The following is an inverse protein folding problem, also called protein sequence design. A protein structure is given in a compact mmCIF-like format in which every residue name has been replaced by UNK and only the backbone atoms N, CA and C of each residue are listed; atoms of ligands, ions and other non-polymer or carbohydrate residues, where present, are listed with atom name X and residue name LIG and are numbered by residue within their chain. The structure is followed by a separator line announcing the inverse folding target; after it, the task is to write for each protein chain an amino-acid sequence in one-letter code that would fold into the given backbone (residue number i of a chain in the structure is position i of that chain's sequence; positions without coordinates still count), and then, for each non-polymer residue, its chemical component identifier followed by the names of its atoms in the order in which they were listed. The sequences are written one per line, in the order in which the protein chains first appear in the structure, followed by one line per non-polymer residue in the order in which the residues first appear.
data_IF_461905239456
#
_entry.id   IF_461905239456
#
_cell.length_a   1.000
_cell.length_b   1.000
_cell.length_c   1.000
_cell.angle_alpha   90.00
_cell.angle_beta   90.00
_cell.angle_gamma   90.00
#
_symmetry.space_group_name_H-M   'P 1'
#
loop_
_entity.id
_entity.type
_entity.pdbx_description
1 polymer ?
#
# COMPACT_ATOMS: atom_id res chain seq x y z
N UNK A 1 -7.23 -23.36 11.21
CA UNK A 1 -6.06 -23.41 10.20
C UNK A 1 -5.06 -23.39 10.24
N UNK A 2 -5.11 -21.42 10.22
CA UNK A 2 -4.12 -20.61 9.75
C UNK A 2 -3.64 -20.72 11.35
N UNK A 3 -3.95 -20.99 12.06
CA UNK A 3 -3.22 -21.04 13.87
C UNK A 3 -3.00 -22.34 13.79
N UNK A 4 -2.41 -23.16 12.94
CA UNK A 4 -1.90 -24.76 13.32
C UNK A 4 -0.62 -25.13 12.28
N UNK A 5 -0.10 -24.24 11.77
CA UNK A 5 1.09 -24.24 11.17
C UNK A 5 2.52 -23.58 11.72
N UNK A 6 2.24 -23.18 12.81
CA UNK A 6 3.38 -22.80 14.18
C UNK A 6 4.29 -24.05 14.31
N UNK A 7 4.25 -25.04 14.04
CA UNK A 7 5.42 -25.96 14.54
C UNK A 7 5.29 -27.61 13.71
N UNK A 8 6.31 -27.49 12.63
CA UNK A 8 6.98 -28.62 12.59
C UNK A 8 7.91 -28.04 11.85
N UNK A 9 9.48 -28.44 12.17
CA UNK A 9 10.20 -28.85 11.60
C UNK A 9 10.58 -29.82 10.93
N UNK A 10 10.30 -30.21 9.54
CA UNK A 10 10.89 -31.65 8.90
C UNK A 10 11.34 -31.66 7.57
N UNK A 11 12.05 -31.76 7.36
CA UNK A 11 12.88 -31.90 5.87
C UNK A 11 11.86 -32.81 5.47
N UNK A 12 11.50 -32.75 4.05
CA UNK A 12 11.41 -33.95 3.05
C UNK A 12 11.96 -33.41 1.54
N UNK A 13 13.37 -33.72 1.32
CA UNK A 13 13.52 -33.71 0.10
C UNK A 13 12.91 -34.89 -1.41
N UNK A 14 12.34 -34.13 -2.14
CA UNK A 14 11.56 -34.51 -3.50
C UNK A 14 12.26 -33.94 -4.84
N UNK A 15 13.35 -34.10 -4.83
CA UNK A 15 13.88 -33.81 -6.22
C UNK A 15 13.05 -34.53 -7.14
N UNK A 16 12.30 -33.92 -8.12
CA UNK A 16 12.23 -34.54 -9.60
C UNK A 16 12.86 -33.87 -10.89
N UNK A 17 13.85 -34.40 -11.07
CA UNK A 17 14.73 -34.32 -12.10
C UNK A 17 14.09 -34.07 -13.68
N UNK A 18 14.13 -32.46 -13.83
CA UNK A 18 13.59 -32.14 -14.90
C UNK A 18 15.18 -31.80 -16.39
N UNK A 19 15.28 -32.56 -17.50
CA UNK A 19 16.15 -32.49 -18.09
C UNK A 19 16.54 -31.57 -18.69
N UNK A 20 17.78 -31.25 -18.63
CA UNK A 20 19.11 -29.54 -19.04
C UNK A 20 18.71 -29.64 -20.61
N UNK A 21 18.38 -28.26 -20.90
CA UNK A 21 18.74 -28.03 -22.18
C UNK A 21 19.94 -26.74 -22.30
N UNK A 22 20.60 -27.13 -23.64
CA UNK A 22 22.05 -26.98 -23.95
C UNK A 22 22.17 -25.15 -23.35
N UNK A 23 23.95 -24.86 -23.48
CA UNK A 23 23.78 -23.35 -23.17
C UNK A 23 24.17 -22.40 -24.39
N UNK A 24 23.37 -21.71 -24.25
CA UNK A 24 23.12 -20.34 -25.11
C UNK A 24 23.37 -19.22 -24.02
N UNK A 25 24.66 -18.48 -24.46
CA UNK A 25 25.31 -16.89 -24.09
C UNK A 25 25.07 -16.10 -23.05
N UNK A 26 26.02 -15.76 -22.62
CA UNK A 26 25.99 -15.22 -21.09
C UNK A 26 24.91 -14.14 -20.76
N UNK A 27 24.08 -13.40 -21.43
CA UNK A 27 23.30 -12.14 -21.20
C UNK A 27 21.61 -12.65 -20.55
N UNK A 28 21.29 -14.18 -20.74
CA UNK A 28 20.61 -15.11 -20.44
C UNK A 28 20.29 -15.33 -19.11
N UNK A 29 21.74 -15.50 -18.32
CA UNK A 29 21.94 -16.75 -17.15
C UNK A 29 21.71 -15.18 -16.13
N UNK A 30 21.39 -13.82 -15.92
CA UNK A 30 21.12 -13.11 -14.83
C UNK A 30 20.23 -12.73 -14.55
N UNK A 31 19.24 -12.76 -15.72
CA UNK A 31 17.39 -12.59 -15.94
C UNK A 31 17.18 -14.07 -15.12
N UNK A 32 17.52 -14.92 -15.23
CA UNK A 32 17.07 -15.96 -14.65
C UNK A 32 17.06 -16.38 -12.66
N UNK A 33 18.35 -15.45 -12.39
CA UNK A 33 18.15 -15.50 -11.03
C UNK A 33 17.43 -14.83 -9.95
N UNK A 34 16.74 -13.78 -10.50
CA UNK A 34 16.01 -12.72 -10.74
C UNK A 34 14.70 -13.13 -10.93
N UNK A 35 14.69 -14.51 -11.32
CA UNK A 35 12.75 -15.26 -11.49
C UNK A 35 12.43 -15.96 -10.12
N UNK A 36 13.58 -16.33 -9.15
CA UNK A 36 13.13 -17.33 -8.12
C UNK A 36 13.52 -16.84 -7.09
N UNK A 37 12.74 -15.36 -6.85
CA UNK A 37 12.52 -14.42 -5.84
C UNK A 37 10.67 -15.23 -5.63
N UNK A 38 10.86 -16.30 -4.26
CA UNK A 38 9.75 -16.63 -3.80
C UNK A 38 8.81 -15.69 -3.67
N UNK A 39 7.74 -15.59 -4.03
CA UNK A 39 6.76 -14.73 -3.46
C UNK A 39 6.33 -15.33 -2.28
N UNK A 40 6.63 -14.48 -1.06
CA UNK A 40 6.31 -14.70 -0.24
C UNK A 40 5.19 -13.84 0.46
N UNK A 41 3.81 -14.27 0.04
CA UNK A 41 2.97 -13.29 0.22
C UNK A 41 3.14 -13.42 2.05
N UNK A 42 2.77 -11.82 2.74
CA UNK A 42 3.04 -12.01 4.14
C UNK A 42 2.38 -13.03 4.63
N UNK A 43 3.32 -13.93 5.71
CA UNK A 43 2.23 -15.02 6.61
C UNK A 43 1.36 -15.24 7.15
N UNK A 44 1.28 -14.22 7.43
CA UNK A 44 -0.31 -13.84 8.44
C UNK A 44 -1.67 -13.98 7.52
N UNK A 45 -1.37 -13.56 5.91
CA UNK A 45 -3.23 -13.31 5.27
C UNK A 45 -2.88 -13.92 3.56
N UNK A 46 -1.95 -14.38 3.62
CA UNK A 46 -1.64 -15.02 2.33
C UNK A 46 -1.41 -16.59 2.62
N UNK A 47 -2.80 -17.00 3.35
CA UNK A 47 -2.62 -18.88 2.82
C UNK A 47 -3.87 -18.71 1.86
N UNK A 48 -3.85 -20.40 1.49
CA UNK A 48 -3.82 -20.81 0.03
C UNK A 48 -5.39 -20.42 -0.31
N UNK A 49 -6.27 -20.00 1.18
CA UNK A 49 -7.54 -19.51 1.12
C UNK A 49 -8.01 -18.13 0.84
N UNK A 50 -6.68 -17.60 0.51
CA UNK A 50 -6.98 -15.90 0.32
C UNK A 50 -6.75 -15.75 -1.06
N UNK A 51 -5.88 -16.60 -1.61
CA UNK A 51 -5.25 -16.50 -3.01
C UNK A 51 -5.73 -17.51 -3.75
N UNK A 52 -6.54 -17.23 -5.10
CA UNK A 52 -7.03 -18.22 -6.25
C UNK A 52 -5.17 -18.72 -6.48
N UNK A 53 -5.30 -20.10 -7.48
CA UNK A 53 -4.29 -20.67 -8.04
C UNK A 53 -4.43 -19.33 -9.48
N UNK A 54 -5.35 -19.17 -9.84
CA UNK A 54 -5.01 -17.88 -10.98
C UNK A 54 -4.94 -16.91 -10.12
N UNK A 55 -4.77 -16.34 -9.43
CA UNK A 55 -4.11 -15.12 -9.06
C UNK A 55 -3.11 -15.22 -8.10
N UNK A 56 -2.20 -16.40 -8.17
CA UNK A 56 -1.17 -16.78 -7.92
C UNK A 56 -0.12 -16.76 -9.27
N UNK A 57 -0.60 -17.39 -10.12
CA UNK A 57 0.23 -17.09 -11.46
C UNK A 57 -0.11 -15.97 -12.35
N UNK A 58 -0.92 -14.70 -11.74
CA UNK A 58 -1.13 -13.61 -12.02
C UNK A 58 0.15 -12.53 -11.19
N UNK A 59 0.04 -12.84 -9.93
CA UNK A 59 1.25 -12.47 -8.95
C UNK A 59 2.65 -12.31 -9.50
N UNK A 60 2.52 -14.08 -9.56
CA UNK A 60 4.18 -14.09 -10.06
C UNK A 60 4.45 -13.69 -11.43
N UNK A 61 3.67 -12.98 -12.32
CA UNK A 61 3.48 -12.07 -13.50
C UNK A 61 4.73 -10.68 -13.10
N UNK A 62 3.90 -9.90 -12.10
CA UNK A 62 4.42 -8.91 -11.48
C UNK A 62 5.69 -9.02 -11.08
N UNK A 63 6.68 -8.83 -11.59
CA UNK A 63 8.05 -9.04 -11.29
C UNK A 63 9.40 -8.27 -12.49
N UNK A 64 10.14 -8.51 -11.67
CA UNK A 64 11.30 -7.25 -12.72
C UNK A 64 11.53 -7.59 -14.29
N UNK A 65 10.83 -8.76 -15.09
CA UNK A 65 11.17 -9.42 -16.13
C UNK A 65 10.20 -9.01 -16.59
N UNK A 66 9.12 -8.53 -16.42
CA UNK A 66 7.58 -8.02 -16.74
C UNK A 66 7.91 -6.44 -16.94
N UNK A 67 9.06 -5.63 -16.07
CA UNK A 67 9.27 -4.72 -15.88
C UNK A 67 10.20 -4.28 -17.23
N UNK A 68 11.38 -4.72 -17.33
CA UNK A 68 12.34 -5.31 -18.78
C UNK A 68 11.79 -5.62 -19.61
N UNK A 69 10.71 -6.48 -19.80
CA UNK A 69 9.93 -6.68 -21.03
C UNK A 69 9.67 -5.65 -21.81
N UNK A 70 8.66 -4.19 -20.93
CA UNK A 70 8.72 -3.32 -21.10
C UNK A 70 9.51 -2.15 -21.36
N UNK A 71 10.44 -2.18 -20.77
CA UNK A 71 11.90 -1.57 -21.11
C UNK A 71 12.54 -1.58 -22.79
N UNK A 72 12.62 -3.47 -23.16
CA UNK A 72 13.09 -3.62 -24.16
C UNK A 72 12.13 -3.71 -25.32
N UNK A 73 10.81 -2.93 -24.70
CA UNK A 73 10.29 -3.01 -26.43
C UNK A 73 9.97 -1.65 -26.38
N UNK A 74 10.44 -0.57 -25.52
CA UNK A 74 10.64 0.41 -26.43
C UNK A 74 12.46 1.01 -26.98
N UNK A 75 12.89 -0.01 -26.81
CA UNK A 75 14.36 0.03 -27.93
C UNK A 75 14.08 -0.66 -29.29
N UNK A 76 12.85 -1.48 -29.30
CA UNK A 76 12.75 -1.46 -30.84
C UNK A 76 12.04 -0.60 -31.60
N UNK A 77 12.69 -0.54 -33.14
CA UNK A 77 12.21 0.03 -33.95
C UNK A 77 10.33 0.20 -34.12
N UNK A 78 10.03 -0.44 -33.51
CA UNK A 78 8.19 -0.15 -33.80
C UNK A 78 7.62 0.31 -33.01
N UNK A 79 7.62 1.39 -33.07
CA UNK A 79 7.28 2.68 -32.10
C UNK A 79 5.65 2.17 -31.64
N UNK A 80 4.54 1.67 -32.42
CA UNK A 80 3.54 1.31 -32.29
C UNK A 80 3.26 0.56 -30.80
N UNK A 81 4.09 -0.64 -30.71
CA UNK A 81 4.25 -0.80 -29.28
C UNK A 81 4.88 -0.24 -27.96
N UNK A 82 5.61 1.16 -28.09
CA UNK A 82 6.36 1.67 -27.30
C UNK A 82 5.29 2.24 -25.92
N UNK A 83 5.63 2.02 -24.45
CA UNK A 83 4.83 2.55 -23.51
C UNK A 83 5.40 3.87 -22.84
N UNK A 84 5.32 4.16 -22.09
CA UNK A 84 5.53 5.83 -21.22
C UNK A 84 5.58 5.00 -20.02
N UNK A 85 6.76 4.83 -19.71
CA UNK A 85 7.24 3.93 -18.02
C UNK A 85 6.90 5.28 -17.07
N UNK A 86 5.91 4.88 -16.20
CA UNK A 86 5.78 5.64 -14.83
C UNK A 86 5.66 4.92 -14.10
N UNK A 87 6.91 5.38 -12.89
CA UNK A 87 6.79 4.62 -11.55
C UNK A 87 6.93 5.38 -10.44
N UNK A 88 5.79 5.00 -10.15
CA UNK A 88 5.48 5.96 -8.37
C UNK A 88 6.15 5.03 -7.12
N UNK A 89 6.63 5.63 -6.24
CA UNK A 89 7.07 5.14 -4.98
C UNK A 89 6.61 5.78 -3.77
N UNK A 90 5.90 4.58 -2.83
CA UNK A 90 5.15 4.15 -1.42
C UNK A 90 6.28 5.04 -0.61
N UNK A 91 6.02 6.22 0.37
CA UNK A 91 7.17 6.56 0.68
C UNK A 91 7.93 5.86 2.50
N UNK A 92 6.74 4.72 2.34
CA UNK A 92 7.39 3.80 3.12
C UNK A 92 8.41 2.67 2.63
N UNK A 93 9.08 2.94 1.11
CA UNK A 93 10.09 2.28 0.53
C UNK A 93 11.53 3.32 0.97
N UNK A 94 11.29 4.52 0.94
CA UNK A 94 12.31 5.70 1.24
C UNK A 94 13.40 5.19 2.11
N UNK A 95 12.99 5.10 3.47
CA UNK A 95 13.44 4.85 4.49
C UNK A 95 14.14 3.06 4.58
N UNK A 96 14.01 2.17 3.53
CA UNK A 96 14.31 1.27 3.26
C UNK A 96 15.88 1.05 1.97
N UNK A 97 15.57 2.30 0.96
CA UNK A 97 16.68 2.47 0.31
C UNK A 97 17.69 3.25 0.93
N UNK A 98 17.08 4.42 1.72
CA UNK A 98 18.14 5.16 2.61
C UNK A 98 19.20 4.39 3.37
N UNK A 99 18.46 3.57 3.99
CA UNK A 99 19.28 2.27 5.25
C UNK A 99 20.35 1.67 4.37
N UNK A 100 19.73 1.19 3.56
CA UNK A 100 20.21 -0.47 2.88
C UNK A 100 21.41 0.28 1.65
N UNK A 101 21.83 1.73 1.58
CA UNK A 101 23.01 2.19 0.57
C UNK A 101 23.91 3.41 1.20
N UNK A 102 23.25 3.75 2.93
CA UNK A 102 23.77 3.80 3.63
C UNK A 102 23.38 5.79 2.70
N UNK A 103 22.24 6.20 2.74
CA UNK A 103 22.24 7.62 2.50
C UNK A 103 21.05 8.64 2.79
N UNK A 104 21.06 9.55 3.47
CA UNK A 104 20.06 10.87 3.50
C UNK A 104 18.86 10.30 3.01
N UNK A 105 17.65 10.64 3.14
CA UNK A 105 16.34 10.14 2.50
C UNK A 105 16.06 10.77 1.50
N UNK A 106 16.84 11.79 1.43
CA UNK A 106 16.55 13.02 0.02
C UNK A 106 17.58 12.47 -0.91
N UNK A 107 18.81 12.09 -0.48
CA UNK A 107 19.85 11.55 -1.58
C UNK A 107 19.67 10.30 -1.92
N UNK A 108 18.97 9.17 -1.18
CA UNK A 108 18.09 8.04 -1.51
C UNK A 108 16.96 8.17 -2.77
N UNK A 109 16.26 9.46 -1.89
CA UNK A 109 15.03 9.65 -3.29
C UNK A 109 16.11 9.81 -4.83
N UNK A 110 16.90 10.68 -4.66
CA UNK A 110 17.25 11.42 -6.14
C UNK A 110 18.16 10.53 -6.56
N UNK A 111 18.80 9.50 -6.02
CA UNK A 111 19.41 8.22 -6.40
C UNK A 111 18.22 7.26 -7.35
N UNK A 112 17.38 7.02 -6.39
CA UNK A 112 16.64 5.89 -6.72
C UNK A 112 16.21 6.43 -8.15
N UNK A 113 15.55 8.04 -8.34
CA UNK A 113 14.96 8.70 -9.62
C UNK A 113 15.91 8.87 -10.72
N UNK A 114 17.63 8.70 -10.17
CA UNK A 114 18.04 8.87 -11.69
C UNK A 114 18.68 7.40 -12.05
N UNK A 115 18.49 6.34 -10.97
CA UNK A 115 18.60 5.04 -11.40
C UNK A 115 17.82 4.66 -12.64
N UNK A 116 16.24 4.99 -11.96
CA UNK A 116 15.20 4.09 -12.66
C UNK A 116 14.96 5.56 -14.03
N UNK A 117 15.36 6.45 -14.41
CA UNK A 117 15.53 7.34 -15.32
C UNK A 117 16.33 7.07 -16.17
N UNK A 118 17.71 6.16 -15.71
CA UNK A 118 18.89 5.60 -16.66
C UNK A 118 18.57 4.47 -17.51
N UNK A 119 17.60 3.65 -16.47
CA UNK A 119 16.52 2.46 -17.18
C UNK A 119 15.66 2.77 -18.40
N UNK A 120 15.26 3.65 -18.38
CA UNK A 120 14.32 3.99 -19.20
C UNK A 120 12.91 4.45 -18.98
N UNK A 121 12.73 4.67 -17.52
CA UNK A 121 11.65 4.86 -17.24
C UNK A 121 11.65 6.82 -17.56
N UNK A 122 10.35 7.42 -17.56
CA UNK A 122 10.21 8.49 -18.33
C UNK A 122 9.79 9.41 -16.80
N UNK A 123 8.91 8.64 -16.54
CA UNK A 123 8.52 9.85 -15.29
C UNK A 123 8.61 8.95 -13.87
N UNK A 124 8.85 9.44 -12.72
CA UNK A 124 8.74 8.88 -11.50
C UNK A 124 8.45 9.77 -10.72
N UNK A 125 7.21 9.54 -9.75
CA UNK A 125 6.42 10.03 -8.76
C UNK A 125 6.38 9.94 -7.67
N UNK A 126 6.50 10.24 -6.21
CA UNK A 126 5.80 9.90 -4.82
C UNK A 126 4.44 9.99 -4.73
N UNK A 127 3.81 8.65 -4.08
CA UNK A 127 2.65 8.63 -3.51
C UNK A 127 1.75 9.24 -3.25
N UNK A 128 2.76 10.38 -1.91
CA UNK A 128 2.39 10.90 -0.81
C UNK A 128 0.88 11.68 -1.18
N UNK A 129 0.89 12.26 -2.70
CA UNK A 129 -0.45 13.15 -2.93
C UNK A 129 -1.75 12.16 -2.69
N UNK A 130 -1.43 10.86 -3.57
CA UNK A 130 -2.68 9.93 -3.55
C UNK A 130 -3.27 9.87 -2.16
N UNK A 131 -2.17 9.64 -1.11
CA UNK A 131 -2.49 9.03 0.45
C UNK A 131 -3.00 10.41 1.16
N UNK A 132 -2.93 11.88 0.33
CA UNK A 132 -3.82 12.79 0.82
C UNK A 132 -5.09 12.71 0.27
N UNK A 133 -5.32 12.23 -0.48
CA UNK A 133 -6.94 12.02 -0.88
C UNK A 133 -7.89 10.80 0.21
N UNK A 134 -6.52 9.79 0.06
CA UNK A 134 -7.19 8.30 0.66
C UNK A 134 -7.81 8.95 1.98
N UNK A 135 -6.79 9.71 2.58
CA UNK A 135 -7.15 10.59 4.16
C UNK A 135 -8.70 11.54 4.09
N UNK A 136 -8.08 12.17 3.03
CA UNK A 136 -9.12 13.47 3.41
C UNK A 136 -10.79 12.55 3.18
N UNK A 137 -10.85 11.63 1.98
CA UNK A 137 -11.90 10.97 1.87
C UNK A 137 -12.49 9.91 3.04
N UNK A 138 -11.45 9.68 3.73
CA UNK A 138 -11.92 8.48 5.15
C UNK A 138 -12.34 9.62 5.79
N UNK A 139 -11.48 10.32 6.35
CA UNK A 139 -11.96 11.31 7.49
C UNK A 139 -13.19 12.52 7.33
N UNK A 140 -13.94 12.60 5.99
CA UNK A 140 -15.09 12.89 6.08
C UNK A 140 -15.99 11.77 6.19
N UNK A 141 -15.65 10.66 5.66
CA UNK A 141 -16.49 9.34 5.96
C UNK A 141 -16.61 8.97 7.46
N UNK A 142 -15.36 8.97 8.15
CA UNK A 142 -15.60 8.97 9.59
C UNK A 142 -16.29 9.61 10.23
N UNK A 143 -16.14 10.85 10.05
CA UNK A 143 -17.22 12.16 10.52
C UNK A 143 -18.73 11.76 10.04
N UNK A 144 -19.10 11.67 8.81
CA UNK A 144 -20.68 11.22 8.54
C UNK A 144 -20.80 10.02 9.03
N UNK A 145 -20.20 8.75 9.18
CA UNK A 145 -20.47 7.48 10.42
C UNK A 145 -20.91 7.93 11.79
N UNK A 146 -19.86 8.70 12.46
CA UNK A 146 -19.85 9.13 13.65
C UNK A 146 -20.94 9.86 14.15
N UNK A 147 -21.39 11.17 12.82
CA UNK A 147 -22.90 11.85 13.23
C UNK A 147 -24.01 11.01 12.81
N UNK A 148 -23.98 9.57 12.04
CA UNK A 148 -25.16 9.19 11.81
C UNK A 148 -25.22 7.55 12.38
N UNK A 149 -24.59 7.30 13.33
CA UNK A 149 -23.56 6.47 14.21
C UNK A 149 -25.66 6.48 15.58
N UNK A 150 -26.46 5.42 15.66
CA UNK A 150 -27.60 5.28 16.77
C UNK A 150 -27.27 3.61 16.99
N UNK A 151 -28.70 2.91 17.52
CA UNK A 151 -28.37 2.08 18.21
C UNK A 151 -29.22 0.89 17.03
N UNK A 152 -29.94 1.90 16.17
CA UNK A 152 -30.37 1.19 15.04
C UNK A 152 -29.33 0.98 14.01
N UNK A 153 -28.95 2.12 13.55
CA UNK A 153 -28.00 2.19 12.68
C UNK A 153 -26.36 2.19 13.50
N UNK A 154 -25.74 0.55 13.05
CA UNK A 154 -24.44 0.44 13.59
C UNK A 154 -23.36 1.08 12.12
N UNK A 155 -23.26 2.30 12.35
CA UNK A 155 -22.30 2.68 11.52
C UNK A 155 -20.90 3.22 11.76
N UNK A 156 -20.54 2.61 12.99
CA UNK A 156 -19.37 2.13 13.98
C UNK A 156 -19.00 0.61 14.27
N UNK A 157 -17.51 0.10 14.55
CA UNK A 157 -16.76 0.82 14.46
C UNK A 157 -16.12 1.04 12.73
N UNK A 158 -15.60 2.02 12.34
CA UNK A 158 -15.47 2.35 10.80
C UNK A 158 -13.56 1.50 10.94
N UNK A 159 -13.29 1.02 10.33
CA UNK A 159 -11.91 0.32 10.03
C UNK A 159 -11.22 1.04 8.64
N UNK A 160 -10.08 0.61 8.65
CA UNK A 160 -8.92 1.38 7.82
C UNK A 160 -9.26 0.18 6.52
N UNK A 161 -9.16 0.85 5.25
CA UNK A 161 -8.71 0.14 4.09
C UNK A 161 -7.70 0.39 3.09
N UNK A 162 -6.79 1.08 3.93
CA UNK A 162 -5.40 1.14 3.27
C UNK A 162 -4.60 -0.56 3.13
N UNK A 163 -4.69 -1.13 3.97
CA UNK A 163 -3.69 -2.26 3.92
C UNK A 163 -4.25 -3.36 2.70
N UNK A 164 -3.92 -3.99 1.75
CA UNK A 164 -4.83 -4.64 0.98
C UNK A 164 -4.60 -6.06 1.28
N UNK A 165 -3.95 -6.70 2.67
CA UNK A 165 -3.57 -7.56 2.91
C UNK A 165 -4.62 -8.12 3.38
N UNK A 166 -4.72 -7.37 4.78
CA UNK A 166 -5.87 -6.98 5.50
C UNK A 166 -7.79 -6.61 4.55
N UNK A 167 -8.02 -5.97 3.54
CA UNK A 167 -8.76 -5.88 2.84
C UNK A 167 -9.45 -7.20 2.28
N UNK A 168 -8.14 -7.98 2.12
CA UNK A 168 -8.05 -9.16 1.14
C UNK A 168 -8.90 -10.18 1.98
N UNK A 169 -8.57 -10.08 3.73
CA UNK A 169 -8.80 -11.06 4.59
C UNK A 169 -9.93 -10.72 5.01
N UNK A 170 -10.31 -9.60 4.90
CA UNK A 170 -11.58 -9.02 5.62
C UNK A 170 -12.94 -9.77 4.48
N UNK A 171 -12.48 -9.53 3.27
CA UNK A 171 -13.75 -9.75 1.77
C UNK A 171 -13.58 -11.25 1.83
N UNK A 172 -12.62 -12.16 1.94
CA UNK A 172 -12.29 -13.48 1.38
C UNK A 172 -12.96 -14.49 2.71
N UNK A 173 -12.77 -13.80 3.90
CA UNK A 173 -12.15 -15.15 5.30
C UNK A 173 -14.02 -14.05 6.32
N UNK A 174 -13.58 -13.15 6.40
CA UNK A 174 -14.57 -12.99 7.62
C UNK A 174 -15.52 -12.16 6.65
N UNK A 175 -15.83 -12.11 5.68
CA UNK A 175 -17.48 -11.60 5.17
C UNK A 175 -18.18 -10.15 5.38
N UNK A 176 -19.71 -10.21 4.89
CA UNK A 176 -20.50 -9.15 5.29
C UNK A 176 -20.24 -8.63 6.47
N UNK A 177 -20.12 -8.84 7.85
CA UNK A 177 -19.95 -8.32 9.19
C UNK A 177 -19.26 -7.66 9.44
N UNK A 178 -17.87 -7.87 8.96
CA UNK A 178 -16.74 -7.30 8.74
C UNK A 178 -16.77 -5.91 7.58
N UNK A 179 -16.65 -6.48 6.21
CA UNK A 179 -16.80 -5.82 5.45
C UNK A 179 -17.69 -4.52 5.41
N UNK A 180 -18.63 -4.63 5.65
CA UNK A 180 -19.58 -3.24 6.31
C UNK A 180 -18.98 -2.49 6.89
N UNK A 181 -18.03 -2.64 8.05
CA UNK A 181 -17.32 -1.39 8.81
C UNK A 181 -16.26 -0.93 7.86
N UNK A 182 -15.75 -1.52 6.48
CA UNK A 182 -14.16 -0.89 5.93
C UNK A 182 -15.06 0.51 5.51
N UNK A 183 -13.75 1.49 5.98
CA UNK A 183 -13.84 2.35 5.22
C UNK A 183 -13.69 2.32 3.39
N UNK A 184 -14.82 3.10 2.82
CA UNK A 184 -14.98 3.16 1.29
C UNK A 184 -13.88 3.79 0.22
N UNK A 185 -13.21 4.77 1.13
CA UNK A 185 -11.88 5.39 0.31
C UNK A 185 -10.55 4.84 -0.15
N UNK A 186 -10.50 4.86 -1.30
CA UNK A 186 -9.64 3.87 -1.73
C UNK A 186 -8.13 4.17 -1.43
N UNK A 187 -7.31 3.17 -1.66
CA UNK A 187 -5.95 3.12 -1.07
C UNK A 187 -5.34 4.16 -1.53
N UNK A 188 -4.14 4.44 -1.29
CA UNK A 188 -3.42 5.44 -1.85
C UNK A 188 -2.83 5.03 -2.70
N UNK A 189 -2.27 3.65 -3.19
CA UNK A 189 -2.34 2.76 -4.20
C UNK A 189 -3.22 2.93 -5.50
N UNK A 190 -4.08 2.61 -4.98
CA UNK A 190 -5.36 3.02 -6.31
C UNK A 190 -6.22 3.99 -6.32
N UNK A 191 -5.65 5.01 -6.03
CA UNK A 191 -5.65 6.61 -5.91
C UNK A 191 -4.88 6.71 -7.23
N UNK A 192 -3.33 6.85 -6.45
CA UNK A 192 -2.46 6.96 -7.82
C UNK A 192 -2.22 6.16 -9.31
N UNK A 193 -3.22 5.22 -9.02
CA UNK A 193 -3.29 4.15 -10.64
C UNK A 193 -4.29 5.11 -11.18
N UNK A 194 -5.27 5.96 -10.53
CA UNK A 194 -6.23 6.55 -11.00
C UNK A 194 -6.24 7.93 -11.35
N UNK A 195 -4.75 8.58 -10.72
CA UNK A 195 -3.89 10.14 -10.95
C UNK A 195 -3.15 9.61 -12.46
N UNK A 196 -2.58 8.50 -12.08
CA UNK A 196 -1.69 8.83 -13.52
C UNK A 196 -2.12 7.91 -14.57
N UNK A 197 -3.28 7.34 -14.40
CA UNK A 197 -3.95 6.65 -15.82
C UNK A 197 -5.06 7.46 -16.21
N UNK A 198 -5.89 8.51 -15.50
CA UNK A 198 -6.86 9.41 -16.03
C UNK A 198 -6.25 10.81 -16.03
N UNK A 199 -5.84 11.58 -15.18
CA UNK A 199 -5.34 12.66 -14.87
C UNK A 199 -4.06 13.21 -15.84
N UNK A 200 -2.94 12.51 -15.34
CA UNK A 200 -1.65 12.66 -15.85
C UNK A 200 -1.66 11.98 -17.52
N UNK A 201 -2.56 10.78 -17.68
CA UNK A 201 -2.61 10.60 -19.06
C UNK A 201 -3.34 11.58 -20.03
N UNK A 202 -4.35 12.22 -19.50
CA UNK A 202 -4.97 13.49 -20.05
C UNK A 202 -4.12 14.68 -20.38
N UNK A 203 -3.27 14.83 -19.16
CA UNK A 203 -2.40 16.06 -19.35
C UNK A 203 -1.25 15.75 -20.59
N UNK A 204 -0.91 14.53 -20.83
CA UNK A 204 -0.17 14.20 -21.33
C UNK A 204 -0.58 13.39 -23.06
N UNK A 205 -1.65 14.11 -23.20
CA UNK A 205 -2.60 13.73 -24.43
C UNK A 205 -2.27 12.40 -25.01
N UNK A 206 -2.35 11.08 -23.88
CA UNK A 206 -2.08 10.14 -23.64
C UNK A 206 -3.13 9.09 -23.09
N UNK A 207 -3.68 7.90 -24.40
CA UNK A 207 -4.54 7.12 -23.60
C UNK A 207 -3.86 6.17 -22.45
N UNK A 208 -4.72 5.62 -21.80
CA UNK A 208 -4.17 4.95 -20.07
C UNK A 208 -3.26 3.35 -20.64
N UNK A 209 -3.91 2.58 -21.96
CA UNK A 209 -3.27 1.48 -22.43
C UNK A 209 -1.70 2.22 -22.74
N UNK A 210 -1.35 3.44 -23.15
CA UNK A 210 -0.45 3.89 -23.38
C UNK A 210 0.81 4.30 -22.21
N UNK A 211 0.11 3.95 -21.16
CA UNK A 211 1.18 3.97 -20.04
C UNK A 211 1.16 2.69 -19.30
N UNK A 212 2.78 2.54 -19.12
CA UNK A 212 3.03 1.30 -17.77
C UNK A 212 3.65 1.75 -16.77
N UNK A 213 2.49 1.83 -15.83
CA UNK A 213 2.53 2.20 -14.20
C UNK A 213 3.06 1.33 -13.25
N UNK A 214 4.25 1.28 -12.71
CA UNK A 214 4.77 0.63 -11.69
C UNK A 214 5.00 0.91 -10.29
N UNK A 215 4.28 0.47 -9.43
CA UNK A 215 4.67 0.90 -7.96
C UNK A 215 5.65 0.00 -7.59
N UNK A 216 6.37 0.83 -6.02
CA UNK A 216 7.48 0.73 -5.93
C UNK A 216 6.91 0.35 -4.13
N UNK A 217 6.56 -0.43 -3.66
CA UNK A 217 6.13 -1.29 -2.64
C UNK A 217 6.85 -1.70 -1.56
N UNK A 218 6.37 -1.48 -0.07
CA UNK A 218 6.85 -2.43 0.94
C UNK A 218 6.75 -3.67 0.67
N UNK A 219 5.59 -4.33 0.32
CA UNK A 219 5.06 -5.93 1.17
C UNK A 219 4.43 -5.92 -0.35
N UNK A 220 4.24 -7.45 -0.28
CA UNK A 220 4.05 -8.43 -1.83
C UNK A 220 2.50 -8.10 -1.84
N UNK A 221 1.64 -7.76 -0.82
CA UNK A 221 0.47 -7.74 -0.58
C UNK A 221 -0.41 -6.77 -1.77
N UNK A 222 0.34 -5.66 -2.18
CA UNK A 222 -0.08 -4.48 -2.87
C UNK A 222 0.03 -5.14 -4.12
N UNK A 223 1.15 -6.10 -4.45
CA UNK A 223 0.46 -6.55 -6.48
C UNK A 223 -0.58 -7.37 -6.09
N UNK A 224 -1.46 -7.83 -5.64
CA UNK A 224 -2.69 -8.22 -5.30
C UNK A 224 -3.78 -7.41 -5.21
N UNK A 225 -3.61 -6.14 -4.91
CA UNK A 225 -4.68 -4.98 -4.73
C UNK A 225 -4.51 -4.36 -6.46
N UNK A 226 -3.27 -4.50 -6.90
CA UNK A 226 -3.02 -4.01 -8.65
C UNK A 226 -3.77 -4.83 -9.09
N UNK A 227 -4.31 -6.01 -9.19
CA UNK A 227 -5.13 -7.05 -9.40
C UNK A 227 -6.83 -7.25 -9.55
N UNK A 228 -6.71 -6.14 -8.74
CA UNK A 228 -8.09 -5.95 -8.18
C UNK A 228 -8.61 -4.68 -8.87
N UNK A 229 -7.65 -4.20 -9.70
CA UNK A 229 -8.07 -2.30 -9.94
C UNK A 229 -9.04 -2.27 -11.40
N UNK A 230 -8.70 -4.02 -11.70
CA UNK A 230 -9.63 -3.83 -13.21
C UNK A 230 -10.94 -4.01 -13.32
N UNK A 231 -11.35 -3.69 -12.29
CA UNK A 231 -13.05 -3.11 -12.21
C UNK A 231 -13.47 -1.82 -12.31
N UNK A 232 -12.42 -0.53 -12.83
CA UNK A 232 -13.00 0.45 -12.79
C UNK A 232 -13.27 1.29 -14.03
N UNK A 233 -14.28 1.56 -14.56
CA UNK A 233 -15.08 1.79 -15.52
C UNK A 233 -14.37 2.99 -16.05
N UNK A 234 -13.99 4.02 -15.26
CA UNK A 234 -13.21 5.71 -14.91
C UNK A 234 -12.34 5.09 -16.39
N UNK A 235 -11.42 3.74 -16.09
CA UNK A 235 -10.56 3.83 -17.36
C UNK A 235 -10.82 2.87 -17.98
N UNK A 236 -11.65 2.88 -18.70
CA UNK A 236 -11.64 1.90 -19.80
C UNK A 236 -11.43 0.44 -20.11
N UNK A 237 -11.48 -0.04 -18.93
CA UNK A 237 -11.00 -1.46 -18.81
C UNK A 237 -9.14 -1.44 -18.61
N UNK A 238 -8.77 -0.51 -18.38
CA UNK A 238 -7.30 -0.39 -18.35
C UNK A 238 -7.57 -0.73 -16.21
N UNK A 239 -6.14 -1.19 -16.22
CA UNK A 239 -5.79 -0.91 -14.55
C UNK A 239 -5.10 0.01 -14.45
N UNK A 240 -5.40 0.75 -13.06
CA UNK A 240 -4.49 1.64 -12.56
C UNK A 240 -3.17 1.71 -12.53
N UNK A 241 -2.67 0.29 -11.89
CA UNK A 241 -1.06 -0.18 -11.75
C UNK A 241 -1.00 -1.39 -12.47
N UNK A 242 -0.57 -1.46 -13.24
CA UNK A 242 0.25 -2.79 -14.32
C UNK A 242 0.98 -3.58 -13.54
N UNK A 243 2.40 -3.08 -12.96
CA UNK A 243 2.91 -4.34 -12.18
C UNK A 243 3.07 -3.42 -10.77
N UNK A 244 3.36 -4.55 -9.65
CA UNK A 244 4.03 -3.80 -8.75
C UNK A 244 5.33 -4.66 -8.07
N UNK A 245 6.63 -3.66 -7.91
CA UNK A 245 7.87 -4.29 -7.49
C UNK A 245 8.06 -3.97 -6.26
N UNK A 246 8.61 -4.79 -5.26
CA UNK A 246 9.17 -4.48 -4.07
C UNK A 246 10.19 -3.51 -3.85
N UNK A 247 10.59 -2.91 -2.98
CA UNK A 247 11.54 -2.34 -2.22
C UNK A 247 12.94 -3.28 -2.59
N UNK A 248 12.78 -4.34 -2.30
CA UNK A 248 13.63 -5.37 -2.36
C UNK A 248 14.22 -5.58 -3.86
N UNK A 249 13.22 -6.00 -4.65
CA UNK A 249 13.21 -5.76 -5.76
C UNK A 249 14.10 -5.04 -6.53
N UNK A 250 13.44 -4.18 -6.10
CA UNK A 250 14.04 -2.61 -6.46
C UNK A 250 15.28 -2.37 -6.14
N UNK A 251 15.96 -2.71 -5.57
CA UNK A 251 17.29 -2.67 -4.51
C UNK A 251 18.16 -3.91 -5.42
N UNK A 252 17.67 -4.89 -5.44
CA UNK A 252 18.34 -5.83 -6.45
C UNK A 252 19.00 -5.24 -7.75
N UNK A 253 17.70 -4.39 -8.59
CA UNK A 253 18.29 -3.82 -9.91
C UNK A 253 19.30 -2.75 -9.66
N UNK A 254 18.99 -1.99 -8.67
CA UNK A 254 20.10 -1.08 -8.33
C UNK A 254 21.80 -1.41 -8.17
N UNK A 255 21.85 -2.22 -7.49
CA UNK A 255 22.62 -3.08 -7.18
C UNK A 255 23.45 -3.95 -8.29
N UNK A 256 22.74 -4.25 -9.65
CA UNK A 256 23.02 -4.64 -10.71
C UNK A 256 23.46 -3.63 -11.97
N UNK A 257 22.89 -2.51 -11.24
CA UNK A 257 22.72 -1.08 -12.51
C UNK A 257 24.56 -0.74 -12.09
N UNK A 258 24.68 0.49 -12.69
CA UNK A 258 25.74 1.07 -12.93
C UNK A 258 25.69 2.11 -11.71
N UNK A 259 26.95 2.33 -10.70
CA UNK A 259 26.81 3.24 -9.22
C UNK A 259 26.85 4.52 -9.71
N UNK A 260 27.30 4.56 -10.97
CA UNK A 260 27.68 6.04 -11.57
C UNK A 260 26.81 6.85 -12.13
N UNK A 261 25.58 6.43 -12.05
CA UNK A 261 23.81 7.24 -12.12
C UNK A 261 23.88 8.51 -11.65
N UNK A 262 23.74 9.60 -12.45
CA UNK A 262 23.07 10.79 -11.97
C UNK A 262 22.11 11.05 -11.27
N UNK A 263 22.19 11.34 -10.52
CA UNK A 263 20.37 11.58 -9.58
C UNK A 263 19.63 12.89 -9.92
N UNK A 264 18.70 12.41 -9.95
CA UNK A 264 17.82 13.76 -10.65
C UNK A 264 16.55 13.52 -9.27
N UNK A 265 15.88 14.68 -9.71
CA UNK A 265 14.75 15.10 -8.50
C UNK A 265 13.57 14.25 -9.03
N UNK A 266 12.68 13.79 -7.97
CA UNK A 266 11.13 13.25 -8.29
C UNK A 266 10.51 14.48 -9.05
N UNK A 267 9.63 13.32 -10.48
CA UNK A 267 8.87 14.66 -11.17
C UNK A 267 7.49 15.05 -10.46
N UNK A 268 6.70 15.54 -10.87
CA UNK A 268 5.45 15.80 -9.87
C UNK A 268 4.52 15.36 -10.82
N UNK A 269 3.30 15.86 -10.53
CA UNK A 269 2.02 15.45 -11.35
C UNK A 269 1.47 17.48 -12.10
N UNK A 270 2.50 17.91 -11.94
CA UNK A 270 2.20 19.43 -12.36
C UNK A 270 3.17 19.95 -13.32
N UNK A 271 3.43 19.56 -14.39
CA UNK A 271 4.35 19.81 -15.73
C UNK A 271 5.93 19.63 -14.89
N UNK A 272 7.21 21.22 -15.20
CA UNK A 272 8.00 21.29 -14.89
C UNK A 272 8.43 21.61 -13.41
N UNK A 273 7.75 20.93 -12.39
CA UNK A 273 8.13 21.50 -11.03
C UNK A 273 8.32 19.89 -10.65
N UNK A 274 9.44 20.04 -9.72
CA UNK A 274 10.21 19.18 -9.38
C UNK A 274 10.42 19.63 -8.07
N UNK A 275 9.66 18.31 -6.69
CA UNK A 275 10.02 18.19 -5.76
C UNK A 275 11.50 17.78 -4.99
N UNK A 276 12.15 18.16 -4.57
CA UNK A 276 13.50 17.83 -3.58
C UNK A 276 13.35 17.04 -2.50
N UNK A 277 12.22 17.85 -1.94
CA UNK A 277 11.45 17.81 -0.39
C UNK A 277 10.56 16.40 0.03
N UNK A 278 11.19 15.37 0.54
CA UNK A 278 10.34 14.15 0.51
C UNK A 278 9.66 14.45 2.21
N UNK A 279 8.41 14.22 1.93
CA UNK A 279 7.26 14.42 2.93
C UNK A 279 6.95 13.22 3.85
N UNK A 280 6.34 12.58 4.64
CA UNK A 280 5.19 11.70 4.78
C UNK A 280 4.00 12.43 5.62
N UNK A 281 3.17 11.32 5.84
CA UNK A 281 2.12 11.72 6.59
C UNK A 281 2.51 11.28 8.04
N UNK A 282 1.45 11.75 9.05
CA UNK A 282 2.06 11.25 10.35
C UNK A 282 1.36 9.97 10.71
N UNK A 283 2.39 9.16 10.71
CA UNK A 283 2.33 8.03 11.14
C UNK A 283 3.51 7.03 11.49
N UNK A 284 3.52 6.09 12.53
CA UNK A 284 4.67 5.02 12.47
C UNK A 284 5.08 4.05 11.63
N UNK A 285 4.97 4.52 10.19
CA UNK A 285 5.43 3.52 9.09
C UNK A 285 4.07 3.19 8.29
N UNK A 286 2.93 3.93 8.59
CA UNK A 286 1.88 3.71 7.98
C UNK A 286 1.54 4.74 7.11
N UNK A 287 0.39 4.99 6.20
CA UNK A 287 -0.24 5.98 5.53
C UNK A 287 -0.53 7.62 6.98
N UNK A 288 -0.54 7.37 7.68
CA UNK A 288 -1.03 7.96 8.90
C UNK A 288 -2.58 8.38 8.99
N UNK A 289 -3.42 7.58 8.39
CA UNK A 289 -4.85 7.66 8.99
C UNK A 289 -5.50 7.90 10.13
N UNK A 290 -4.83 7.01 11.00
CA UNK A 290 -5.20 7.42 12.64
C UNK A 290 -4.83 8.69 12.93
N UNK A 291 -3.96 9.08 12.82
CA UNK A 291 -3.40 10.59 13.51
C UNK A 291 -3.93 11.50 12.98
N UNK A 292 -4.55 11.63 11.48
CA UNK A 292 -4.87 12.37 10.45
C UNK A 292 -6.46 12.54 10.73
N UNK A 293 -7.22 11.74 10.72
CA UNK A 293 -8.63 11.02 11.21
C UNK A 293 -8.55 11.90 12.23
N UNK A 294 -7.86 11.29 13.19
CA UNK A 294 -8.15 11.72 14.45
C UNK A 294 -8.11 13.08 15.02
N UNK A 295 -7.23 13.99 14.14
CA UNK A 295 -6.94 15.36 14.78
C UNK A 295 -8.34 16.14 14.23
N UNK A 296 -9.01 15.75 12.78
CA UNK A 296 -9.99 16.20 12.16
C UNK A 296 -11.09 15.76 12.41
N UNK A 297 -11.60 14.87 13.21
CA UNK A 297 -12.67 14.32 14.12
C UNK A 297 -12.43 14.96 15.32
N UNK A 298 -11.41 15.70 15.72
CA UNK A 298 -11.71 16.57 17.29
C UNK A 298 -11.99 17.33 16.89
N UNK A 299 -11.21 18.16 15.66
CA UNK A 299 -11.54 19.78 15.70
C UNK A 299 -13.46 19.63 15.33
N UNK A 300 -13.72 18.68 14.34
CA UNK A 300 -14.94 18.69 13.60
C UNK A 300 -16.38 18.27 14.36
N UNK A 301 -15.73 17.43 15.30
CA UNK A 301 -16.93 17.01 16.16
C UNK A 301 -17.11 17.81 17.61
N UNK A 302 -15.70 17.96 18.03
CA UNK A 302 -15.51 18.82 19.42
C UNK A 302 -15.23 19.65 19.58
N UNK A 303 -14.38 20.57 18.85
CA UNK A 303 -13.85 22.06 18.45
C UNK A 303 -12.52 21.37 19.00
N UNK A 304 -12.28 20.73 19.40
CA UNK A 304 -10.82 20.36 19.84
C UNK A 304 -9.61 20.63 18.62
N UNK A 305 -8.52 21.56 19.42
CA UNK A 305 -7.48 21.35 18.44
C UNK A 305 -6.69 20.45 19.01
N UNK A 306 -5.72 19.36 18.21
CA UNK A 306 -4.93 17.96 18.78
C UNK A 306 -3.67 18.28 17.80
N UNK A 307 -2.79 19.06 18.44
CA UNK A 307 -1.30 19.20 17.32
C UNK A 307 -0.39 17.62 17.65
N UNK A 308 -0.14 16.66 18.74
CA UNK A 308 0.38 16.00 18.76
C UNK A 308 -0.70 14.73 18.89
N UNK A 309 -0.66 13.25 18.18
CA UNK A 309 -1.35 12.18 18.94
C UNK A 309 -0.21 11.39 19.97
N UNK A 310 -1.13 11.20 20.56
CA UNK A 310 -0.23 10.31 21.60
C UNK A 310 -0.91 9.02 21.85
N UNK A 311 0.03 7.96 21.03
CA UNK A 311 -0.18 6.58 21.42
C UNK A 311 -0.06 5.94 22.59
N UNK A 312 -0.61 4.97 23.05
CA UNK A 312 -0.68 4.50 24.40
C UNK A 312 -0.75 2.99 24.51
N UNK A 313 0.54 2.30 24.35
CA UNK A 313 0.55 0.91 24.15
C UNK A 313 -0.26 0.12 24.79
N UNK A 314 -1.19 -0.68 24.80
CA UNK A 314 -1.61 -1.40 25.48
C UNK A 314 -1.14 -2.99 26.03
N UNK A 315 -1.06 -4.03 25.18
CA UNK A 315 -0.81 -4.92 25.74
C UNK A 315 0.39 -5.59 24.88
N UNK A 316 0.99 -4.73 23.95
CA UNK A 316 2.10 -5.32 23.10
C UNK A 316 2.22 -3.64 21.84
N UNK A 317 3.44 -3.66 21.61
CA UNK A 317 3.66 -2.45 20.97
C UNK A 317 2.65 -1.96 19.34
N UNK A 318 2.18 -3.32 18.97
CA UNK A 318 1.62 -3.42 17.97
C UNK A 318 0.13 -3.01 18.13
N UNK A 319 -0.18 -2.68 19.58
CA UNK A 319 -1.78 -2.72 19.53
C UNK A 319 -1.82 -1.04 20.23
N UNK A 320 -1.79 -0.27 19.97
CA UNK A 320 -2.02 1.21 20.36
C UNK A 320 -3.46 2.05 20.22
N UNK A 321 -3.82 2.66 21.51
CA UNK A 321 -4.56 3.12 21.96
C UNK A 321 -4.26 4.79 21.95
N UNK A 322 -5.47 5.69 21.12
CA UNK A 322 -5.71 7.00 20.93
C UNK A 322 -6.96 7.73 21.56
N UNK A 323 -6.75 8.65 22.69
CA UNK A 323 -8.26 8.87 23.11
C UNK A 323 -8.46 10.39 23.02
N UNK A 324 -9.51 10.74 23.15
CA UNK A 324 -9.85 11.85 23.40
C UNK A 324 -10.73 12.24 24.56
N UNK A 325 -10.64 13.20 25.36
CA UNK A 325 -11.31 13.47 26.81
C UNK A 325 -11.61 14.52 26.84
N UNK A 326 -13.19 14.73 26.72
CA UNK A 326 -13.68 16.29 26.89
C UNK A 326 -14.72 15.98 28.36
N UNK A 327 -14.49 17.10 29.58
CA UNK A 327 -15.50 17.00 30.60
C UNK A 327 -15.26 16.09 31.58
N UNK A 328 -13.91 15.25 31.52
CA UNK A 328 -13.82 14.10 32.21
C UNK A 328 -14.50 12.78 31.55
N UNK A 329 -14.93 12.83 29.90
CA UNK A 329 -15.54 11.83 29.50
C UNK A 329 -14.46 11.34 28.33
N UNK A 330 -14.63 10.22 28.10
CA UNK A 330 -13.25 9.93 26.78
C UNK A 330 -14.26 10.08 25.47
N UNK A 331 -14.78 11.02 25.13
CA UNK A 331 -15.46 10.90 23.65
C UNK A 331 -15.41 10.68 22.44
N UNK A 332 -13.95 10.49 22.19
CA UNK A 332 -13.44 9.61 20.73
C UNK A 332 -12.14 8.62 21.55
N UNK A 333 -12.04 6.87 20.72
CA UNK A 333 -11.83 6.24 21.00
C UNK A 333 -11.26 5.42 19.80
N UNK A 334 -9.38 5.86 19.28
CA UNK A 334 -8.96 5.22 18.14
C UNK A 334 -8.51 4.02 18.42
N UNK A 335 -8.01 3.43 17.84
CA UNK A 335 -6.91 2.57 17.92
C UNK A 335 -6.18 2.06 16.77
N UNK A 336 -4.42 1.81 16.42
CA UNK A 336 -3.71 1.02 15.79
C UNK A 336 -3.67 -0.45 16.22
N UNK A 337 -3.93 -1.46 14.56
CA UNK A 337 -3.79 -2.78 15.55
C UNK A 337 -2.62 -3.25 14.09
N UNK A 338 -1.91 -3.56 13.97
CA UNK A 338 -1.00 -4.01 13.51
C UNK A 338 -0.23 -5.80 13.64
N UNK A 339 -0.28 -6.06 12.74
CA UNK A 339 0.10 -7.59 12.86
C UNK A 339 -1.56 -8.55 13.13
N UNK A 340 -1.78 -10.04 12.20
CA UNK A 340 -2.55 -10.38 12.54
C UNK A 340 -3.31 -10.85 13.64
N UNK A 341 -2.13 -11.19 14.84
CA UNK A 341 -2.80 -11.84 16.16
C UNK A 341 -3.32 -10.40 16.90
N UNK A 342 -3.13 -9.10 16.38
CA UNK A 342 -4.13 -8.32 17.18
C UNK A 342 -5.12 -8.30 16.29
N UNK A 343 -5.29 -8.39 15.17
CA UNK A 343 -6.64 -8.38 14.13
C UNK A 343 -6.98 -9.13 14.36
N UNK A 344 -7.06 -11.17 14.99
CA UNK A 344 -8.18 -11.96 15.36
C UNK A 344 -8.32 -11.17 16.19
N UNK A 345 -7.46 -11.06 17.87
CA UNK A 345 -8.20 -10.41 19.09
C UNK A 345 -9.17 -9.19 18.82
N UNK A 346 -9.33 -8.45 17.54
CA UNK A 346 -9.92 -7.06 17.62
C UNK A 346 -11.41 -7.72 16.64
N UNK A 347 -10.93 -8.69 16.21
CA UNK A 347 -12.20 -9.26 15.16
C UNK A 347 -13.29 -9.96 16.09
N UNK A 348 -12.46 -10.52 17.37
CA UNK A 348 -13.31 -11.64 18.08
C UNK A 348 -13.89 -10.65 19.25
N UNK A 349 -13.33 -9.67 20.08
CA UNK A 349 -14.59 -8.36 20.40
C UNK A 349 -15.31 -7.93 19.44
N UNK A 350 -15.07 -7.49 18.17
CA UNK A 350 -15.88 -6.73 17.85
C UNK A 350 -17.42 -7.64 17.29
N UNK A 351 -16.61 -9.06 17.10
CA UNK A 351 -18.64 -10.37 17.07
C UNK A 351 -18.70 -10.49 18.22
N UNK A 352 -18.33 -10.19 19.43
CA UNK A 352 -18.69 -10.20 20.71
C UNK A 352 -19.41 -9.04 21.32
N UNK A 353 -20.01 -7.97 20.26
CA UNK A 353 -20.54 -6.47 20.80
C UNK A 353 -19.40 -5.68 21.60
N UNK A 354 -18.26 -6.09 22.03
CA UNK A 354 -17.61 -5.77 23.45
C UNK A 354 -16.46 -4.77 22.35
N UNK A 355 -16.81 -3.74 21.86
CA UNK A 355 -15.85 -3.01 21.11
C UNK A 355 -15.85 -1.28 21.34
N UNK A 356 -15.06 -1.10 22.13
CA UNK A 356 -15.38 0.06 22.50
C UNK A 356 -14.81 1.24 21.59
N UNK A 357 -13.94 0.82 20.39
CA UNK A 357 -13.15 2.07 19.63
C UNK A 357 -14.11 2.06 18.41
N UNK A 358 -14.37 3.66 17.56
CA UNK A 358 -14.77 4.29 16.57
C UNK A 358 -13.99 3.89 15.61
N UNK A 359 -12.70 3.72 15.97
CA UNK A 359 -12.03 3.95 14.55
C UNK A 359 -10.79 2.73 14.72
N UNK A 360 -10.65 2.17 13.83
CA UNK A 360 -9.38 1.49 13.98
C UNK A 360 -8.62 1.25 12.25
N UNK A 361 -7.43 1.72 12.48
CA UNK A 361 -6.52 1.45 11.55
C UNK A 361 -5.62 0.17 11.89
N UNK A 362 -5.98 -0.61 10.72
CA UNK A 362 -5.83 -2.20 10.37
C UNK A 362 -4.33 -2.19 9.67
N UNK A 363 -3.52 -2.51 9.82
CA UNK A 363 -2.17 -2.89 9.26
C UNK A 363 -1.73 -4.65 9.00
N UNK A 364 -1.58 -5.38 8.24
CA UNK A 364 -1.26 -6.84 8.29
C UNK A 364 -0.12 -7.32 9.07
N UNK A 365 0.75 -6.10 8.26
CA UNK A 365 2.19 -6.45 9.17
C UNK A 365 2.51 -6.18 10.50
N UNK A 366 3.25 -6.99 11.35
CA UNK A 366 3.33 -6.52 12.66
C UNK A 366 4.28 -5.40 12.30
N UNK A 367 4.83 -4.41 13.43
CA UNK A 367 5.36 -3.14 12.81
C UNK A 367 4.96 -2.06 12.35
N UNK A 368 4.08 -2.44 11.43
CA UNK A 368 3.46 -1.46 10.43
C UNK A 368 4.17 -1.79 8.95
N UNK A 369 3.92 -0.79 7.90
CA UNK A 369 4.60 -0.92 6.44
C UNK A 369 5.40 -1.17 6.17
N UNK A 370 6.59 -0.45 7.18
CA UNK A 370 7.91 -0.09 7.33
C UNK A 370 8.26 -1.53 7.11
N UNK A 371 7.96 -2.35 8.07
CA UNK A 371 8.34 -3.92 8.26
C UNK A 371 7.83 -4.80 7.30
N UNK A 372 7.06 -4.56 6.33
CA UNK A 372 6.59 -4.96 5.28
C UNK A 372 7.47 -6.34 4.78
N UNK A 373 7.05 -7.40 4.27
CA UNK A 373 7.77 -8.62 3.24
C UNK A 373 8.77 -8.46 2.40
N UNK A 374 8.05 -6.99 1.65
CA UNK A 374 9.04 -6.59 0.65
C UNK A 374 10.70 -5.94 0.80
N UNK A 375 10.79 -5.36 1.99
CA UNK A 375 12.04 -4.95 2.70
C UNK A 375 12.14 -5.86 3.89
N UNK A 376 13.44 -5.49 4.24
CA UNK A 376 13.83 -5.47 6.05
C UNK A 376 13.81 -7.07 6.50
N UNK A 377 14.17 -7.92 5.45
CA UNK A 377 14.11 -8.58 5.55
C UNK A 377 15.74 -9.72 5.29
N UNK A 378 16.03 -10.43 6.19
CA UNK A 378 17.55 -10.83 6.06
C UNK A 378 17.50 -12.29 5.12
N UNK A 379 18.47 -12.61 4.11
CA UNK A 379 18.75 -13.59 3.08
C UNK A 379 17.76 -14.92 3.31
N UNK A 380 17.35 -15.26 4.49
CA UNK A 380 16.85 -16.10 4.79
C UNK A 380 15.23 -16.27 5.25
N UNK A 381 15.12 -15.25 4.78
CA UNK A 381 13.74 -14.44 4.82
C UNK A 381 12.80 -13.93 6.53
N UNK A 382 13.99 -13.77 7.67
CA UNK A 382 13.25 -13.11 8.53
C UNK A 382 13.31 -11.84 8.47
N UNK A 383 12.67 -11.21 9.40
CA UNK A 383 12.42 -9.84 9.91
C UNK A 383 13.82 -9.41 9.59
N UNK A 384 14.72 -8.58 9.70
CA UNK A 384 15.80 -7.96 9.83
C UNK A 384 15.47 -6.73 10.91
N UNK A 385 15.58 -7.16 12.39
CA UNK A 385 14.84 -5.97 13.16
C UNK A 385 15.93 -4.71 13.54
N UNK A 386 17.42 -4.92 13.04
CA UNK A 386 18.38 -4.02 13.03
C UNK A 386 17.76 -3.11 11.81
N UNK A 387 17.82 -3.58 10.95
CA UNK A 387 17.65 -2.93 9.66
C UNK A 387 16.11 -1.85 9.95
N UNK A 388 15.36 -2.48 10.19
CA UNK A 388 13.79 -2.10 10.90
C UNK A 388 13.68 -0.88 11.75
N UNK A 389 14.89 -0.91 12.65
CA UNK A 389 14.89 0.02 13.49
C UNK A 389 15.84 1.04 12.86
N UNK A 390 16.51 0.79 12.12
CA UNK A 390 16.92 2.20 11.76
C UNK A 390 16.37 2.53 10.85
N UNK A 391 15.26 1.83 9.66
CA UNK A 391 14.14 2.58 8.93
C UNK A 391 13.18 3.41 9.38
N UNK A 392 12.63 2.64 10.83
CA UNK A 392 11.61 3.60 11.87
C UNK A 392 12.20 4.96 12.68
N UNK A 393 13.31 4.92 12.01
CA UNK A 393 14.52 6.17 12.92
C UNK A 393 14.18 7.67 11.46
N UNK A 394 14.84 6.79 10.13
CA UNK A 394 14.99 7.35 9.43
C UNK A 394 13.49 7.75 8.82
N UNK A 395 12.61 7.38 9.50
CA UNK A 395 10.93 8.17 8.15
C UNK A 395 10.54 8.58 9.77
N UNK A 396 11.12 8.72 11.46
CA UNK A 396 10.22 9.61 12.04
C UNK A 396 11.09 10.96 12.09
N UNK A 397 12.48 11.03 11.30
CA UNK A 397 12.98 12.37 11.01
C UNK A 397 12.30 13.27 9.69
N UNK A 398 11.32 11.98 8.44
CA UNK A 398 10.86 12.85 7.56
C UNK A 398 10.24 13.99 7.85
N UNK A 399 9.96 15.11 7.47
CA UNK A 399 9.11 15.85 7.69
C UNK A 399 7.62 15.42 7.52
N UNK A 400 6.47 15.65 8.44
CA UNK A 400 5.37 15.38 8.28
C UNK A 400 3.97 16.57 7.68
N UNK A 401 3.47 15.52 6.49
CA UNK A 401 2.81 16.44 5.51
C UNK A 401 1.17 16.62 6.29
N UNK A 402 0.42 17.30 6.19
CA UNK A 402 -1.10 17.72 6.16
C UNK A 402 -1.68 17.90 4.79
N UNK A 403 -2.63 16.84 4.90
CA UNK A 403 -3.33 16.78 3.58
C UNK A 403 -4.39 18.12 3.74
N UNK A 404 -5.00 18.63 4.22
CA UNK A 404 -5.56 19.82 4.46
C UNK A 404 -4.71 21.23 3.77
N UNK A 405 -3.54 21.37 3.86
CA UNK A 405 -2.95 22.78 3.58
C UNK A 405 -2.12 22.35 1.73
N UNK A 406 -2.48 21.06 1.11
CA UNK A 406 -1.99 20.76 0.41
C UNK A 406 -2.87 21.54 -0.98
N UNK A 407 -2.26 23.13 -1.64
CA UNK A 407 -3.01 23.57 -2.84
C UNK A 407 -3.12 22.83 -3.90
N UNK A 408 -2.06 21.47 -4.44
CA UNK A 408 -2.37 20.90 -5.54
C UNK A 408 -3.37 19.89 -5.09
N UNK A 409 -3.78 19.90 -4.04
CA UNK A 409 -4.76 18.56 -3.77
C UNK A 409 -5.97 19.07 -4.27
N UNK A 410 -6.44 20.60 -3.37
CA UNK A 410 -7.03 21.44 -3.92
C UNK A 410 -7.48 21.27 -5.29
N UNK A 411 -6.93 21.77 -5.76
CA UNK A 411 -6.13 22.60 -7.36
C UNK A 411 -6.78 20.95 -7.70
N UNK A 412 -6.57 20.07 -7.87
CA UNK A 412 -6.97 18.25 -8.00
C UNK A 412 -8.44 17.93 -7.69
N UNK A 413 -9.06 18.45 -7.15
CA UNK A 413 -10.68 18.05 -6.68
C UNK A 413 -10.77 19.07 -7.70
N UNK A 414 -10.86 20.31 -8.08
CA UNK A 414 -11.26 21.01 -9.04
C UNK A 414 -11.18 20.65 -10.33
N UNK A 415 -10.29 20.35 -10.84
CA UNK A 415 -9.80 20.26 -12.39
C UNK A 415 -9.89 19.01 -12.91
N UNK A 416 -9.37 17.74 -11.76
CA UNK A 416 -9.46 16.49 -11.92
C UNK A 416 -10.67 15.74 -11.86
N UNK A 417 -11.34 16.05 -10.35
CA UNK A 417 -12.77 15.72 -10.12
C UNK A 417 -13.96 16.70 -9.86
N UNK A 418 -14.16 17.81 -10.59
CA UNK A 418 -15.28 18.40 -10.40
C UNK A 418 -15.52 19.18 -9.38
N UNK A 419 -14.94 19.22 -8.44
CA UNK A 419 -15.28 19.36 -7.38
C UNK A 419 -15.71 18.48 -5.65
N UNK A 420 -14.78 18.54 -4.47
CA UNK A 420 -14.93 18.01 -3.18
C UNK A 420 -15.82 16.74 -3.32
N UNK A 421 -17.01 17.10 -3.21
CA UNK A 421 -18.07 16.68 -3.18
C UNK A 421 -19.18 15.76 -4.39
N UNK A 422 -18.15 15.95 -5.54
CA UNK A 422 -19.07 15.55 -6.97
C UNK A 422 -19.35 14.35 -6.96
N UNK A 423 -20.08 13.78 -7.92
CA UNK A 423 -20.24 12.46 -8.40
C UNK A 423 -19.20 12.02 -8.47
N UNK A 424 -18.03 12.78 -9.36
CA UNK A 424 -16.76 11.97 -10.22
C UNK A 424 -15.96 11.24 -9.34
N UNK A 425 -15.63 12.54 -8.11
CA UNK A 425 -15.09 12.35 -6.79
C UNK A 425 -15.18 11.36 -5.99
N UNK A 426 -16.84 10.55 -5.67
CA UNK A 426 -17.43 9.52 -5.31
C UNK A 426 -16.95 8.26 -6.30
N UNK A 427 -17.31 8.43 -7.24
CA UNK A 427 -16.85 7.06 -7.93
C UNK A 427 -15.48 6.53 -8.38
N UNK A 428 -14.64 8.08 -8.38
CA UNK A 428 -12.75 7.96 -8.50
C UNK A 428 -12.35 7.54 -7.65
N UNK A 429 -12.87 7.83 -5.96
CA UNK A 429 -12.75 7.78 -4.85
C UNK A 429 -12.64 7.10 -3.82
N UNK A 430 -13.69 6.38 -4.07
CA UNK A 430 -14.50 5.34 -3.16
C UNK A 430 -14.68 3.74 -4.52
N UNK A 431 -15.20 2.87 -3.22
CA UNK A 431 -15.13 1.23 -3.91
C UNK A 431 -15.89 0.83 -3.24
N UNK A 432 -16.76 0.00 -3.60
CA UNK A 432 -17.26 -1.34 -2.47
C UNK A 432 -17.21 -2.38 -2.36
N UNK A 433 -16.92 -3.18 -1.44
CA UNK A 433 -16.45 -4.62 -1.09
C UNK A 433 -17.74 -5.56 -1.48
N UNK A 434 -16.96 -6.30 -2.37
CA UNK A 434 -17.42 -7.58 -2.55
C UNK A 434 -17.33 -9.09 -1.46
N UNK A 435 -18.21 -8.96 -0.72
CA UNK A 435 -18.74 -10.40 -0.06
C UNK A 435 -18.62 -11.39 -0.99
N UNK A 436 -17.80 -12.14 -0.82
CA UNK A 436 -18.22 -14.01 -1.55
C UNK A 436 -19.11 -14.52 -0.67
N UNK A 437 -20.31 -14.70 -0.90
CA UNK A 437 -21.44 -15.56 0.38
C UNK A 437 -20.41 -16.82 -0.72
N UNK A 438 -19.78 -17.34 0.24
CA UNK A 438 -19.63 -18.63 0.85
C UNK A 438 -20.60 -19.50 0.65
N UNK A 439 -21.18 -20.04 -0.08
CA UNK A 439 -22.29 -21.11 0.05
C UNK A 439 -22.49 -21.89 1.47
N UNK A 440 -23.24 -22.32 1.89
CA UNK A 440 -23.24 -22.91 3.47
C UNK A 440 -22.45 -23.63 3.85
N UNK A 441 -21.25 -24.24 3.44
CA UNK A 441 -20.67 -24.71 3.96
C UNK A 441 -19.94 -24.31 5.38
N UNK A 442 -20.67 -24.18 6.65
CA UNK A 442 -19.84 -23.11 7.80
C UNK A 442 -18.68 -24.12 7.89
N UNK A 443 -17.89 -23.23 7.75
CA UNK A 443 -16.66 -24.03 9.00
C UNK A 443 -17.44 -23.22 10.19
N UNK A 444 -17.79 -23.95 10.96
CA UNK A 444 -18.20 -24.23 12.45
C UNK A 444 -16.78 -24.00 13.14
N UNK A 445 -15.89 -23.22 12.84
CA UNK A 445 -15.08 -23.38 14.55
C UNK A 445 -15.21 -22.97 15.71
N UNK A 446 -15.11 -24.48 15.98
CA UNK A 446 -15.18 -24.60 17.13
C UNK A 446 -14.14 -24.52 17.83
N UNK A 447 -13.45 -23.49 18.62
CA UNK A 447 -12.53 -23.33 19.20
C UNK A 447 -12.21 -23.71 20.67
#
# INVERSE_FOLDING_TARGET
ECSKKTKTDDQDDLSVDAPSPAQENGEKGEFHKLADAKIFLSDCLACDSCVTAEEGVQLSQQNAKDFFRVLNLNKKCDTSKHKVLVVSVCPQSLPYFAAKFNLSVTEASRRLCGSLKSLGVHFVFDTTIAADFSILESQKEFVRRYRQHSEEERTLPMLTSACPGWVRYAERVLGRPITAHLCTAKSPQQVMGSLVKDYFARQQNLSPEKIFHVIVAPCYDKKLEALQEGSLSALHGSRGTDCVLTSGEIAQIMEQGDLSVKDAAIDTLFGDLREDKVTRHDGAGSDGHLAHIFRHAAKELFNEDVEEVTYRALRNKDFQEVTLEKDGEVVLRFAAACGFRNIQNMILKLKKGKFPYHFVEVLACAGGCLNGRGQAQTPEGHADKALLRQMEGIYADIPVRRPESSAHVQELYQEWLEGINSPKAREVLHTTYQSQERGAHSLDIKW
#
